data_IF_413766148694
#
_entry.id   IF_413766148694
#
_cell.length_a   1.000
_cell.length_b   1.000
_cell.length_c   1.000
_cell.angle_alpha   90.00
_cell.angle_beta   90.00
_cell.angle_gamma   90.00
#
_symmetry.space_group_name_H-M   'P 1'
#
loop_
_entity.id
_entity.type
_entity.pdbx_description
1 polymer ?
#
# COMPACT_ATOMS: atom_id res chain seq x y z
N UNK A 1 8.60 -76.35 -4.30
CA UNK A 1 9.87 -75.22 -4.93
C UNK A 1 9.14 -73.98 -5.56
N UNK A 2 9.14 -72.92 -4.63
CA UNK A 2 9.41 -71.90 -5.62
C UNK A 2 10.46 -71.28 -6.92
N UNK A 3 9.57 -71.55 -8.28
CA UNK A 3 10.40 -71.15 -9.08
C UNK A 3 11.36 -70.23 -9.12
N UNK A 4 12.77 -70.33 -10.06
CA UNK A 4 13.47 -68.98 -9.96
C UNK A 4 13.00 -68.07 -10.21
N UNK A 5 12.06 -67.50 -11.47
CA UNK A 5 11.64 -66.47 -11.24
C UNK A 5 10.77 -65.38 -9.78
N UNK A 6 10.39 -66.24 -9.84
CA UNK A 6 9.71 -65.58 -8.26
C UNK A 6 10.39 -65.19 -7.03
N UNK A 7 11.88 -66.30 -6.85
CA UNK A 7 12.82 -65.89 -6.11
C UNK A 7 13.42 -64.21 -6.52
N UNK A 8 13.82 -64.72 -7.95
CA UNK A 8 14.19 -63.19 -8.65
C UNK A 8 13.21 -61.64 -8.44
N UNK A 9 12.08 -62.13 -8.73
CA UNK A 9 11.13 -61.22 -8.72
C UNK A 9 10.91 -60.47 -7.18
N UNK A 10 10.98 -61.42 -6.00
CA UNK A 10 10.69 -61.06 -4.43
C UNK A 10 12.51 -60.27 -4.48
N UNK A 11 13.22 -60.82 -5.03
CA UNK A 11 14.66 -60.01 -4.65
C UNK A 11 14.78 -58.84 -5.47
N UNK A 12 14.01 -58.47 -6.48
CA UNK A 12 13.47 -57.25 -6.87
C UNK A 12 12.62 -56.08 -6.48
N UNK A 13 11.75 -56.53 -5.74
CA UNK A 13 10.71 -55.99 -5.20
C UNK A 13 11.05 -55.79 -3.86
N UNK A 14 11.76 -56.29 -3.19
CA UNK A 14 12.57 -56.33 -1.67
C UNK A 14 13.71 -55.60 -2.03
N UNK A 15 14.58 -55.20 -2.96
CA UNK A 15 15.91 -54.24 -3.29
C UNK A 15 15.10 -52.72 -4.04
N UNK A 16 13.92 -52.95 -4.61
CA UNK A 16 13.62 -51.74 -5.23
C UNK A 16 12.41 -51.23 -4.25
N UNK A 17 12.85 -51.49 -3.16
CA UNK A 17 11.79 -50.69 -2.18
C UNK A 17 13.30 -50.04 -1.29
N UNK A 18 14.70 -50.51 -1.49
CA UNK A 18 15.53 -50.16 -0.72
C UNK A 18 16.17 -48.58 -1.68
N UNK A 19 15.75 -48.52 -2.83
CA UNK A 19 16.68 -47.54 -3.35
C UNK A 19 16.19 -46.36 -3.02
N UNK A 20 16.33 -45.69 -1.85
CA UNK A 20 15.90 -44.73 -1.50
C UNK A 20 16.83 -43.47 -2.03
N UNK A 21 15.41 -42.80 -2.91
CA UNK A 21 15.57 -41.71 -3.88
C UNK A 21 16.25 -41.10 -2.92
N UNK A 22 17.10 -40.54 -3.49
CA UNK A 22 17.55 -39.25 -1.99
C UNK A 22 17.07 -37.72 -2.89
N UNK A 23 15.76 -38.00 -2.48
CA UNK A 23 15.36 -36.73 -2.72
C UNK A 23 16.14 -35.40 -2.06
N UNK A 24 16.62 -34.95 -2.85
CA UNK A 24 17.70 -33.95 -2.86
C UNK A 24 16.37 -32.77 -2.33
N UNK A 25 16.46 -32.22 -1.38
CA UNK A 25 15.55 -31.33 -0.40
C UNK A 25 16.21 -29.79 -1.15
N UNK A 26 15.08 -29.24 -1.70
CA UNK A 26 15.74 -27.95 -2.30
C UNK A 26 15.87 -26.82 -1.43
N UNK A 27 17.48 -26.39 -1.63
CA UNK A 27 17.71 -24.99 -1.21
C UNK A 27 17.13 -24.17 -1.83
N UNK A 28 16.47 -22.98 -0.98
CA UNK A 28 15.29 -22.19 -1.65
C UNK A 28 15.80 -20.42 -0.75
N UNK A 29 16.49 -19.99 -1.39
CA UNK A 29 17.05 -18.38 -1.17
C UNK A 29 15.94 -17.40 -1.83
N UNK A 30 15.39 -16.96 -0.96
CA UNK A 30 14.84 -15.58 -0.75
C UNK A 30 15.66 -14.38 -0.56
N UNK A 31 15.52 -13.44 -1.74
CA UNK A 31 16.26 -12.46 -1.75
C UNK A 31 14.70 -10.97 -1.34
N UNK A 32 15.45 -10.67 -0.13
CA UNK A 32 14.57 -9.50 0.53
C UNK A 32 13.97 -10.05 1.79
N UNK A 33 13.48 -9.77 2.53
CA UNK A 33 12.73 -9.72 4.48
C UNK A 33 11.79 -8.47 4.49
N UNK A 34 11.17 -8.35 3.04
CA UNK A 34 10.20 -7.79 3.32
C UNK A 34 8.78 -8.37 3.31
N UNK A 35 7.51 -7.91 3.63
CA UNK A 35 6.51 -8.37 3.56
C UNK A 35 6.34 -9.83 2.87
N UNK A 36 6.47 -9.63 1.40
CA UNK A 36 5.95 -10.92 0.46
C UNK A 36 7.29 -11.88 0.62
N UNK A 37 9.00 -12.09 1.11
CA UNK A 37 9.72 -12.13 1.17
C UNK A 37 9.41 -13.53 2.32
N UNK A 38 9.44 -12.58 3.56
CA UNK A 38 8.57 -13.54 4.65
C UNK A 38 7.89 -14.17 4.88
N UNK A 39 6.32 -14.27 3.96
CA UNK A 39 5.46 -14.46 3.41
C UNK A 39 5.50 -16.08 2.47
N UNK A 40 6.80 -15.64 1.76
CA UNK A 40 7.29 -16.60 0.84
C UNK A 40 7.74 -17.70 1.76
N UNK A 41 8.75 -17.04 2.81
CA UNK A 41 9.47 -18.21 3.38
C UNK A 41 8.93 -19.15 4.40
N UNK A 42 7.61 -18.57 5.16
CA UNK A 42 6.79 -19.23 5.78
C UNK A 42 5.98 -20.40 4.84
N UNK A 43 5.58 -19.93 4.06
CA UNK A 43 4.84 -20.64 3.24
C UNK A 43 5.47 -21.76 2.19
N UNK A 44 6.76 -21.75 2.24
CA UNK A 44 8.02 -22.58 1.74
C UNK A 44 7.94 -23.96 2.66
N UNK A 45 8.08 -23.37 4.05
CA UNK A 45 8.46 -24.12 5.01
C UNK A 45 6.97 -24.54 5.79
N UNK A 46 5.78 -24.43 5.20
CA UNK A 46 4.95 -25.13 5.48
C UNK A 46 4.15 -25.82 4.59
N UNK A 47 4.90 -26.05 3.26
CA UNK A 47 5.12 -26.92 2.32
C UNK A 47 6.19 -28.00 3.09
N UNK A 48 6.97 -27.75 3.39
CA UNK A 48 8.07 -28.93 3.89
C UNK A 48 9.07 -28.81 3.30
N UNK A 49 9.40 -27.77 2.93
CA UNK A 49 10.62 -27.37 2.24
C UNK A 49 11.29 -26.52 3.62
N UNK A 50 12.54 -27.32 4.40
CA UNK A 50 13.08 -27.10 5.22
C UNK A 50 14.65 -26.45 5.17
N UNK A 51 15.05 -26.47 3.86
CA UNK A 51 16.31 -25.31 3.91
C UNK A 51 16.33 -24.11 2.90
N UNK A 52 15.76 -22.90 3.70
CA UNK A 52 15.53 -21.90 3.46
C UNK A 52 16.43 -21.21 4.13
N UNK A 53 17.15 -19.64 3.51
CA UNK A 53 18.12 -18.49 3.33
C UNK A 53 17.32 -17.47 2.99
N UNK A 54 17.05 -16.65 3.96
CA UNK A 54 16.80 -15.13 2.98
C UNK A 54 17.78 -13.86 3.12
N UNK A 55 17.95 -13.42 2.22
CA UNK A 55 19.28 -12.43 1.83
C UNK A 55 18.43 -11.23 2.15
N UNK A 56 18.35 -10.46 2.92
CA UNK A 56 18.15 -9.18 3.25
C UNK A 56 19.07 -8.09 2.89
N UNK A 57 19.25 -6.97 2.25
CA UNK A 57 20.49 -6.06 2.15
C UNK A 57 20.33 -4.93 3.50
N UNK A 58 19.24 -4.97 4.15
CA UNK A 58 18.97 -4.02 4.86
C UNK A 58 19.64 -4.23 6.14
N UNK A 59 20.00 -3.55 7.61
CA UNK A 59 20.40 -4.42 9.01
C UNK A 59 18.66 -4.46 10.06
N UNK A 60 17.99 -4.75 9.19
CA UNK A 60 16.36 -5.09 9.90
C UNK A 60 15.38 -5.92 8.56
N UNK A 61 14.69 -6.88 8.89
CA UNK A 61 13.47 -6.62 8.08
C UNK A 61 12.33 -6.36 8.41
N UNK A 62 11.32 -6.19 6.88
CA UNK A 62 10.25 -5.28 7.01
C UNK A 62 10.27 -4.95 5.89
N UNK A 63 11.62 -4.36 5.52
CA UNK A 63 11.42 -3.76 4.08
C UNK A 63 10.71 -2.74 3.94
N UNK A 64 9.91 -2.38 2.65
CA UNK A 64 8.60 -0.80 3.23
C UNK A 64 7.74 -0.75 3.84
N UNK A 65 7.98 -1.77 5.13
CA UNK A 65 7.01 -1.27 6.51
C UNK A 65 8.25 -1.20 7.62
N UNK A 66 8.12 -0.15 8.29
CA UNK A 66 9.24 0.59 8.89
C UNK A 66 8.77 1.18 9.80
N UNK A 67 8.93 0.70 10.81
CA UNK A 67 8.51 2.01 12.51
C UNK A 67 9.59 2.05 13.25
N UNK A 68 9.70 3.08 13.33
CA UNK A 68 10.74 3.85 14.17
C UNK A 68 10.35 4.44 15.82
N UNK A 69 10.97 4.11 16.70
CA UNK A 69 10.57 4.78 18.15
C UNK A 69 10.71 6.27 17.74
N UNK A 70 9.59 7.20 17.86
CA UNK A 70 9.98 8.40 18.00
C UNK A 70 9.06 9.14 19.67
N UNK A 71 9.92 9.32 20.23
CA UNK A 71 9.33 10.41 21.32
C UNK A 71 9.07 9.40 22.18
N UNK A 72 7.45 9.12 23.10
CA UNK A 72 7.09 8.28 23.59
C UNK A 72 6.35 7.15 23.16
N UNK A 73 6.06 7.20 21.38
CA UNK A 73 5.64 6.20 20.53
C UNK A 73 6.65 5.62 19.34
N UNK A 74 5.71 5.18 18.30
CA UNK A 74 6.53 4.88 16.93
C UNK A 74 5.86 6.30 16.15
N UNK A 75 6.64 6.18 14.99
CA UNK A 75 6.51 6.65 13.63
C UNK A 75 6.86 5.84 12.84
N UNK A 76 5.73 5.65 11.81
CA UNK A 76 5.96 4.74 10.35
C UNK A 76 6.32 5.43 9.24
N UNK A 77 7.55 5.58 9.33
CA UNK A 77 8.19 5.84 7.31
C UNK A 77 7.93 4.91 6.60
N UNK A 78 6.90 4.13 6.64
CA UNK A 78 6.55 3.13 5.55
C UNK A 78 4.93 2.92 5.32
N UNK A 79 5.12 1.54 5.25
CA UNK A 79 3.38 1.07 5.37
C UNK A 79 2.82 1.34 6.75
N UNK A 80 1.55 2.14 6.80
CA UNK A 80 1.25 2.73 8.26
C UNK A 80 -0.24 2.48 8.26
N UNK A 81 -1.07 2.38 6.86
CA UNK A 81 -2.45 1.91 7.14
C UNK A 81 -2.78 0.45 6.53
N UNK A 82 -3.67 -0.15 7.03
CA UNK A 82 -4.78 -1.06 6.61
C UNK A 82 -5.73 -0.50 5.78
N UNK A 83 -5.76 -1.10 4.83
CA UNK A 83 -7.18 -0.16 3.81
C UNK A 83 -8.32 -1.53 3.63
N UNK A 84 -8.88 -1.16 4.91
CA UNK A 84 -10.30 -2.11 4.89
C UNK A 84 -10.65 -3.12 5.59
N UNK A 85 -11.66 -3.72 5.61
CA UNK A 85 -11.79 -4.84 6.71
C UNK A 85 -11.93 -5.87 6.02
N UNK A 86 -13.24 -5.59 4.83
CA UNK A 86 -13.34 -7.18 4.00
C UNK A 86 -12.48 -7.42 2.85
N UNK A 87 -11.80 -8.73 2.59
CA UNK A 87 -11.38 -8.97 1.53
C UNK A 87 -9.59 -8.81 1.82
N UNK A 88 -9.09 -8.35 2.66
CA UNK A 88 -7.86 -7.72 3.15
C UNK A 88 -7.39 -8.65 4.11
N UNK A 89 -6.48 -9.68 3.62
CA UNK A 89 -5.86 -10.80 3.95
C UNK A 89 -5.01 -10.49 5.46
N UNK A 90 -4.76 -9.15 5.37
CA UNK A 90 -3.69 -8.67 6.36
C UNK A 90 -4.77 -8.57 7.56
N UNK A 91 -5.44 -7.75 7.45
CA UNK A 91 -6.60 -7.68 8.51
C UNK A 91 -7.63 -8.75 8.78
N UNK A 92 -7.61 -9.92 7.63
CA UNK A 92 -8.58 -10.86 7.85
C UNK A 92 -7.57 -11.68 9.23
N UNK A 93 -6.24 -11.66 9.04
CA UNK A 93 -5.53 -12.74 9.65
C UNK A 93 -4.92 -12.40 11.16
N UNK A 94 -4.60 -10.72 10.99
CA UNK A 94 -4.27 -10.60 11.83
C UNK A 94 -5.16 -9.64 13.19
N UNK A 95 -6.73 -9.17 13.23
CA UNK A 95 -7.49 -8.01 13.63
C UNK A 95 -7.33 -9.03 15.15
N UNK A 96 -7.34 -10.70 15.16
CA UNK A 96 -7.63 -10.94 16.87
C UNK A 96 -6.25 -11.02 17.33
N UNK A 97 -5.03 -10.41 16.66
CA UNK A 97 -3.65 -10.54 17.30
C UNK A 97 -3.54 -8.78 17.82
N UNK A 98 -3.52 -8.35 16.98
CA UNK A 98 -3.39 -6.97 16.82
C UNK A 98 -4.55 -5.71 16.87
N UNK A 99 -4.90 -4.56 17.33
CA UNK A 99 -5.62 -3.87 17.57
C UNK A 99 -5.12 -3.13 16.36
N UNK A 100 -6.03 -2.82 15.31
CA UNK A 100 -6.16 -2.28 14.43
C UNK A 100 -7.49 -1.06 14.98
N UNK A 101 -6.36 -0.29 15.64
CA UNK A 101 -7.25 0.74 16.03
C UNK A 101 -7.64 1.84 14.65
N UNK A 102 -8.91 2.55 14.89
CA UNK A 102 -9.36 4.11 14.15
C UNK A 102 -7.48 4.63 14.41
N UNK A 103 -7.27 5.11 13.61
CA UNK A 103 -6.01 6.52 14.18
C UNK A 103 -6.55 7.56 14.48
N UNK A 104 -8.58 7.78 14.68
CA UNK A 104 -9.01 8.84 14.88
C UNK A 104 -8.85 10.34 14.42
N UNK A 105 -8.25 9.63 13.18
CA UNK A 105 -7.68 11.10 11.85
C UNK A 105 -9.09 11.80 11.31
N UNK A 106 -8.93 13.04 12.00
CA UNK A 106 -10.43 13.59 12.01
C UNK A 106 -9.86 14.55 10.95
N UNK A 107 -10.22 14.85 9.60
CA UNK A 107 -9.60 16.21 9.27
C UNK A 107 -10.27 17.14 9.23
N UNK A 108 -11.78 17.30 10.17
CA UNK A 108 -12.17 18.63 11.06
C UNK A 108 -11.25 19.36 12.07
N UNK A 109 -10.21 18.46 12.45
CA UNK A 109 -9.56 18.66 13.86
C UNK A 109 -8.48 18.85 12.87
N UNK A 110 -7.67 18.99 11.94
CA UNK A 110 -6.56 19.17 11.14
C UNK A 110 -6.43 21.11 11.14
N UNK A 111 -5.27 21.19 11.68
CA UNK A 111 -4.41 22.68 11.63
C UNK A 111 -3.83 22.74 10.15
N UNK A 112 -4.48 23.85 9.83
CA UNK A 112 -3.45 24.63 8.73
C UNK A 112 -2.90 25.43 8.88
N UNK A 113 -1.71 25.69 8.22
CA UNK A 113 -0.61 26.27 8.51
C UNK A 113 -0.34 27.03 7.00
N UNK A 114 -0.36 28.09 6.87
CA UNK A 114 0.41 29.38 5.72
C UNK A 114 1.34 28.86 5.34
N UNK A 115 2.34 28.91 4.27
CA UNK A 115 3.36 28.97 4.43
C UNK A 115 4.54 30.00 4.77
N UNK A 116 3.69 31.24 5.74
CA UNK A 116 4.48 31.90 5.97
C UNK A 116 4.99 31.41 7.89
N UNK A 117 4.40 30.09 8.12
CA UNK A 117 4.26 29.40 9.34
C UNK A 117 3.17 29.58 10.07
N UNK A 118 1.93 30.86 9.80
CA UNK A 118 0.40 31.72 10.67
C UNK A 118 -0.17 30.64 10.76
N UNK A 119 -1.56 30.27 11.41
CA UNK A 119 -2.36 29.22 11.60
C UNK A 119 -3.34 30.36 10.74
N UNK A 120 -4.10 29.11 9.43
CA UNK A 120 -4.72 29.76 8.79
C UNK A 120 -6.27 29.46 9.36
N UNK A 121 -7.38 30.08 8.71
CA UNK A 121 -8.58 30.29 8.64
C UNK A 121 -9.19 29.15 8.99
N UNK A 122 -9.59 28.74 9.94
CA UNK A 122 -9.98 26.93 9.91
C UNK A 122 -11.03 26.20 9.04
N UNK A 123 -11.97 27.55 8.93
CA UNK A 123 -13.20 27.48 8.22
C UNK A 123 -13.13 27.41 6.67
N UNK A 124 -12.29 28.19 6.25
CA UNK A 124 -12.11 28.94 5.46
C UNK A 124 -11.22 27.15 4.44
N UNK A 125 -10.09 26.29 5.45
CA UNK A 125 -9.28 25.79 4.70
C UNK A 125 -9.99 23.98 4.82
N UNK A 126 -11.00 24.47 5.88
CA UNK A 126 -12.00 23.10 5.76
C UNK A 126 -12.77 22.64 4.34
N UNK A 127 -13.45 24.18 4.28
CA UNK A 127 -13.80 23.93 3.29
C UNK A 127 -13.36 23.63 2.28
N UNK A 128 -12.02 24.34 2.00
CA UNK A 128 -11.02 23.81 0.52
C UNK A 128 -10.88 22.63 0.09
N UNK A 129 -10.64 22.07 1.90
CA UNK A 129 -10.28 20.47 1.94
C UNK A 129 -11.31 19.64 1.23
N UNK A 130 -12.68 20.06 1.84
CA UNK A 130 -14.05 19.38 1.50
C UNK A 130 -13.97 19.51 -0.39
N UNK A 131 -14.07 20.71 -0.90
CA UNK A 131 -13.74 20.93 -2.35
C UNK A 131 -12.51 20.13 -2.75
N UNK A 132 -12.00 20.05 -2.04
CA UNK A 132 -10.84 19.05 -3.00
C UNK A 132 -11.11 17.36 -2.96
N UNK A 133 -11.26 17.28 -1.56
CA UNK A 133 -12.25 15.65 -1.29
C UNK A 133 -13.28 15.49 -2.60
N UNK A 134 -14.16 16.43 -2.78
CA UNK A 134 -15.46 16.43 -3.81
C UNK A 134 -15.03 16.03 -4.96
N UNK A 135 -13.72 17.22 -5.40
CA UNK A 135 -13.08 16.62 -7.17
C UNK A 135 -12.68 15.45 -6.94
N UNK A 136 -11.57 15.21 -5.86
CA UNK A 136 -11.28 13.72 -6.17
C UNK A 136 -12.18 12.57 -6.05
N UNK A 137 -13.36 12.52 -5.32
CA UNK A 137 -14.28 11.41 -5.29
C UNK A 137 -15.13 11.57 -6.63
N UNK A 138 -15.30 12.62 -7.60
CA UNK A 138 -15.65 12.44 -8.77
C UNK A 138 -14.82 11.56 -9.95
N UNK A 139 -15.13 10.20 -9.27
CA UNK A 139 -14.48 9.37 -10.49
C UNK A 139 -15.03 9.02 -11.62
N UNK A 140 -16.24 9.30 -12.05
CA UNK A 140 -17.31 9.30 -13.20
C UNK A 140 -16.76 10.61 -14.29
N UNK A 141 -16.66 11.82 -13.51
CA UNK A 141 -16.29 12.68 -14.33
C UNK A 141 -14.55 12.16 -15.03
N UNK A 142 -13.91 11.84 -14.09
CA UNK A 142 -12.35 11.69 -13.84
C UNK A 142 -12.93 10.60 -15.09
N UNK A 143 -12.98 9.41 -14.66
CA UNK A 143 -12.87 7.91 -16.12
C UNK A 143 -13.39 8.67 -17.45
N UNK A 144 -14.32 9.98 -17.21
CA UNK A 144 -14.66 10.45 -18.92
C UNK A 144 -13.81 11.19 -19.65
N UNK A 145 -12.84 11.67 -18.48
CA UNK A 145 -11.49 12.73 -18.50
C UNK A 145 -10.25 12.23 -19.56
N UNK A 146 -10.07 12.76 -20.64
CA UNK A 146 -8.83 12.93 -21.49
C UNK A 146 -7.49 13.56 -20.94
N UNK A 147 -7.84 14.28 -19.56
CA UNK A 147 -6.72 14.91 -19.23
C UNK A 147 -5.75 14.35 -18.32
N UNK A 148 -4.80 15.36 -18.15
CA UNK A 148 -3.70 14.77 -16.40
C UNK A 148 -5.16 15.00 -15.35
N UNK A 149 -4.62 14.35 -14.49
CA UNK A 149 -5.14 14.25 -12.88
C UNK A 149 -5.22 16.31 -12.39
N UNK A 150 -4.07 16.97 -12.72
CA UNK A 150 -3.28 17.96 -12.40
C UNK A 150 -4.54 18.90 -13.55
N UNK A 151 -5.07 19.24 -14.85
CA UNK A 151 -6.13 19.95 -15.53
C UNK A 151 -6.98 19.73 -15.47
N UNK A 152 -7.73 18.30 -14.97
CA UNK A 152 -8.72 18.35 -14.14
C UNK A 152 -9.45 18.73 -13.05
N UNK A 153 -8.48 18.62 -12.10
CA UNK A 153 -8.64 18.92 -10.73
C UNK A 153 -8.80 20.56 -10.35
N UNK A 154 -7.21 21.30 -11.39
CA UNK A 154 -7.36 22.71 -11.42
C UNK A 154 -9.06 23.57 -11.92
N UNK A 155 -8.85 22.76 -13.02
CA UNK A 155 -10.34 23.27 -13.93
C UNK A 155 -11.19 23.45 -13.26
N UNK A 156 -11.58 22.04 -12.17
CA UNK A 156 -13.06 22.01 -11.31
C UNK A 156 -12.75 22.49 -10.53
N UNK A 157 -11.95 22.81 -9.52
CA UNK A 157 -11.44 23.88 -8.41
C UNK A 157 -11.71 25.02 -8.55
N UNK A 158 -10.90 25.82 -9.66
CA UNK A 158 -11.09 27.25 -10.17
C UNK A 158 -12.98 27.66 -10.87
N UNK A 159 -13.34 26.46 -11.55
CA UNK A 159 -15.00 26.64 -11.74
C UNK A 159 -16.07 26.42 -10.32
N UNK A 160 -15.43 25.64 -9.12
CA UNK A 160 -16.06 26.03 -7.83
C UNK A 160 -15.76 26.95 -7.29
N UNK A 161 -14.65 27.56 -7.41
CA UNK A 161 -14.52 28.33 -6.26
C UNK A 161 -14.63 29.91 -7.03
N UNK A 162 -15.78 30.19 -8.26
CA UNK A 162 -16.62 30.76 -8.44
C UNK A 162 -17.81 30.72 -7.53
N UNK A 163 -18.38 29.84 -7.26
CA UNK A 163 -19.53 29.96 -6.55
C UNK A 163 -19.46 30.73 -5.29
N UNK A 164 -21.02 31.41 -4.75
CA UNK A 164 -20.85 32.49 -3.88
C UNK A 164 -20.74 31.76 -2.64
N UNK A 165 -20.85 29.86 -2.03
CA UNK A 165 -20.38 29.67 -1.00
C UNK A 165 -18.77 29.86 -0.63
N UNK A 166 -17.69 30.38 -1.86
CA UNK A 166 -16.48 30.30 -1.53
C UNK A 166 -16.13 31.91 -2.35
N UNK A 167 -17.52 32.97 -1.58
CA UNK A 167 -17.04 34.31 -2.34
C UNK A 167 -15.96 34.85 -0.73
N UNK A 168 -15.86 34.51 0.47
CA UNK A 168 -14.87 34.40 1.48
C UNK A 168 -13.65 34.22 1.74
N UNK A 169 -12.90 33.27 0.19
CA UNK A 169 -12.16 32.58 0.19
C UNK A 169 -10.82 32.95 -0.63
N UNK A 170 -9.91 33.87 0.08
CA UNK A 170 -9.08 34.47 -0.59
C UNK A 170 -8.00 34.15 -1.65
N UNK A 171 -8.07 34.37 -2.55
CA UNK A 171 -6.81 34.03 -3.78
C UNK A 171 -5.46 33.45 -3.69
N UNK A 172 -5.08 33.87 -2.25
CA UNK A 172 -3.72 33.66 -1.98
C UNK A 172 -3.95 32.10 -1.31
N UNK A 173 -4.95 32.15 -0.27
CA UNK A 173 -5.22 30.51 0.63
C UNK A 173 -5.72 29.68 -0.58
N UNK A 174 -6.57 30.08 -1.66
CA UNK A 174 -7.02 29.39 -2.13
C UNK A 174 -5.46 28.86 -3.01
N UNK A 175 -5.19 29.42 -3.65
CA UNK A 175 -3.49 28.98 -3.99
C UNK A 175 -2.82 28.07 -3.85
N UNK A 176 -2.23 28.59 -1.90
CA UNK A 176 -2.08 27.47 -1.22
C UNK A 176 -2.88 26.34 -1.12
N UNK A 177 -3.48 26.11 -1.15
CA UNK A 177 -4.55 24.98 -1.55
C UNK A 177 -4.34 24.23 -2.41
N UNK A 178 -4.41 24.25 -3.52
CA UNK A 178 -4.16 23.77 -4.49
C UNK A 178 -2.76 23.14 -4.94
N UNK A 179 -1.78 24.34 -4.29
CA UNK A 179 -0.27 23.63 -4.72
C UNK A 179 -0.03 22.63 -3.20
N UNK A 180 -0.87 22.76 -2.17
CA UNK A 180 -0.83 21.50 -1.08
C UNK A 180 -1.27 19.96 -1.68
N UNK A 181 -2.32 20.40 -2.55
CA UNK A 181 -3.23 19.07 -3.35
C UNK A 181 -1.59 18.77 -4.46
N UNK A 182 -1.42 19.53 -4.94
CA UNK A 182 -0.54 19.18 -5.89
C UNK A 182 0.69 18.51 -5.26
N UNK A 183 1.57 18.53 -4.37
CA UNK A 183 2.42 18.14 -3.55
C UNK A 183 1.77 17.10 -3.09
N UNK A 184 0.63 16.56 -2.21
CA UNK A 184 0.08 15.89 -1.74
C UNK A 184 0.21 14.31 -2.95
N UNK A 185 -0.98 14.45 -4.01
CA UNK A 185 -0.95 13.90 -4.90
C UNK A 185 0.21 13.29 -5.54
N UNK A 186 1.25 14.21 -5.78
CA UNK A 186 2.79 13.91 -6.63
C UNK A 186 3.59 13.23 -5.63
N UNK A 187 3.51 13.30 -4.41
CA UNK A 187 3.89 12.20 -3.28
C UNK A 187 3.13 10.95 -3.16
N UNK A 188 1.62 10.70 -3.18
CA UNK A 188 0.90 10.08 -3.13
C UNK A 188 1.04 8.69 -4.19
N UNK A 189 1.19 9.34 -6.03
CA UNK A 189 1.57 8.84 -6.57
C UNK A 189 2.95 8.10 -7.28
N UNK A 190 3.82 9.02 -6.53
CA UNK A 190 4.97 8.92 -6.47
C UNK A 190 5.84 9.30 -8.10
N UNK A 191 4.70 10.18 -8.16
CA UNK A 191 4.71 10.92 -9.92
C UNK A 191 5.93 12.33 -9.71
N UNK A 192 6.80 12.35 -10.92
CA UNK A 192 7.65 13.42 -10.82
C UNK A 192 7.14 14.74 -11.51
N UNK A 193 6.31 14.47 -11.83
CA UNK A 193 5.06 15.96 -12.14
C UNK A 193 3.47 15.56 -11.87
N UNK A 194 2.87 16.44 -11.53
CA UNK A 194 1.12 16.22 -11.61
C UNK A 194 0.58 16.20 -12.73
N UNK A 195 1.41 16.73 -13.72
CA UNK A 195 0.64 16.21 -15.13
C UNK A 195 1.09 14.94 -15.85
N UNK A 196 2.16 14.04 -14.93
CA UNK A 196 1.95 12.99 -15.26
C UNK A 196 1.19 12.19 -14.88
N UNK A 197 0.26 12.07 -14.15
CA UNK A 197 -0.60 11.59 -13.42
C UNK A 197 -2.08 11.32 -14.57
N UNK A 198 -2.32 10.16 -14.79
CA UNK A 198 -3.96 10.41 -15.43
C UNK A 198 -5.04 10.63 -14.89
N UNK A 199 -6.13 11.39 -14.89
CA UNK A 199 -7.36 11.27 -14.36
C UNK A 199 -8.40 10.34 -14.72
N UNK A 200 -7.75 9.75 -15.69
CA UNK A 200 -8.75 8.07 -16.05
C UNK A 200 -8.56 7.13 -15.26
N UNK A 201 -6.86 7.22 -15.41
CA UNK A 201 -6.62 6.05 -14.62
C UNK A 201 -6.57 5.97 -13.43
N UNK A 202 -6.59 6.84 -12.48
CA UNK A 202 -6.91 7.59 -11.12
C UNK A 202 -8.24 7.11 -10.98
N UNK A 203 -9.26 7.09 -11.88
CA UNK A 203 -10.37 6.84 -11.53
C UNK A 203 -10.90 5.28 -11.24
N UNK A 204 -9.84 4.21 -12.17
CA UNK A 204 -10.46 3.21 -12.16
C UNK A 204 -9.32 2.28 -10.97
N UNK A 205 -8.27 2.62 -10.86
CA UNK A 205 -7.76 2.27 -9.69
C UNK A 205 -7.86 2.65 -8.10
N UNK A 206 -9.05 3.65 -8.10
CA UNK A 206 -9.34 3.86 -6.60
C UNK A 206 -11.26 3.99 -6.67
N UNK A 207 -11.66 2.28 -7.97
CA UNK A 207 -12.74 2.02 -8.12
C UNK A 207 -12.83 0.84 -7.35
#
# INVERSE_FOLDING_TARGET
MLSLSWIVLIFCVLNGTLAKVDEKIPKIIIVGAGAAGISSAAKVLENGFNDVTILEAQDRIGGRVNSIPFGKGFIDLGAQWCQGEVGNVIYETLHNVYEFGDTGFSFEKSLFYTSQGSLADQSKSIKLMKLSEKIYNDLEAMAKSNKSLAEFFEENYRMELQKQEFEDIDEELADQFLDSNRRQTTSFYAASNWMDISAKLNAVTDA
#
